data_IF_400474700161
#
_entry.id   IF_400474700161
#
_cell.length_a   1.000
_cell.length_b   1.000
_cell.length_c   1.000
_cell.angle_alpha   90.00
_cell.angle_beta   90.00
_cell.angle_gamma   90.00
#
_symmetry.space_group_name_H-M   'P 1'
#
loop_
_entity.id
_entity.type
_entity.pdbx_description
1 polymer ?
#
# COMPACT_ATOMS: atom_id res chain seq x y z
N UNK A 1 -18.07 29.61 -2.07
CA UNK A 1 -18.03 28.51 -0.66
C UNK A 1 -16.36 27.85 -1.00
N UNK A 2 -15.70 28.32 -0.60
CA UNK A 2 -13.94 27.48 -0.29
C UNK A 2 -14.54 25.67 0.01
N UNK A 3 -14.07 24.70 -1.08
CA UNK A 3 -13.72 23.76 -0.38
C UNK A 3 -13.08 23.50 0.88
N UNK A 4 -13.55 22.53 2.21
CA UNK A 4 -12.79 22.93 2.97
C UNK A 4 -12.17 22.04 3.08
N UNK A 5 -10.86 22.59 3.78
CA UNK A 5 -9.22 22.07 4.06
C UNK A 5 -9.27 20.84 4.76
N UNK A 6 -10.19 20.42 5.45
CA UNK A 6 -10.47 19.11 6.09
C UNK A 6 -11.03 18.05 5.04
N UNK A 7 -11.45 18.20 4.00
CA UNK A 7 -11.54 16.96 2.71
C UNK A 7 -10.18 16.54 2.38
N UNK A 8 -9.23 17.40 2.50
CA UNK A 8 -7.91 16.75 1.79
C UNK A 8 -7.14 16.45 2.80
N UNK A 9 -7.21 15.70 3.73
CA UNK A 9 -6.70 14.77 4.75
C UNK A 9 -5.61 14.02 4.39
N UNK A 10 -4.26 13.34 4.57
CA UNK A 10 -4.05 12.25 3.63
C UNK A 10 -5.10 11.04 4.00
N UNK A 11 -4.95 10.28 2.64
CA UNK A 11 -6.27 9.26 2.40
C UNK A 11 -7.91 9.24 2.82
N UNK A 12 -8.56 10.75 2.67
CA UNK A 12 -9.75 11.08 2.65
C UNK A 12 -10.18 10.28 1.29
N UNK A 13 -11.41 9.92 1.94
CA UNK A 13 -12.13 9.33 0.74
C UNK A 13 -13.52 10.19 0.24
N UNK A 14 -13.17 10.49 -0.91
CA UNK A 14 -14.05 11.68 -1.45
C UNK A 14 -14.59 11.74 -2.72
N UNK A 15 -16.17 12.30 -2.70
CA UNK A 15 -16.93 12.49 -3.68
C UNK A 15 -16.62 13.89 -4.46
N UNK A 16 -15.84 13.69 -5.76
CA UNK A 16 -15.56 15.33 -6.50
C UNK A 16 -16.30 15.51 -7.91
N UNK A 17 -17.05 16.45 -7.98
CA UNK A 17 -17.43 17.31 -8.92
C UNK A 17 -16.69 17.78 -9.67
N UNK A 18 -15.90 17.44 -11.12
CA UNK A 18 -14.96 18.53 -11.66
C UNK A 18 -15.60 18.79 -13.07
N UNK A 19 -15.30 20.17 -13.57
CA UNK A 19 -14.80 20.45 -15.15
C UNK A 19 -13.76 19.54 -16.08
N UNK A 20 -13.58 18.67 -16.19
CA UNK A 20 -12.81 18.33 -17.35
C UNK A 20 -12.78 18.51 -18.60
N UNK A 21 -11.66 19.24 -18.41
CA UNK A 21 -11.20 19.88 -19.84
C UNK A 21 -10.72 18.94 -20.87
N UNK A 22 -10.48 19.09 -22.13
CA UNK A 22 -10.40 18.19 -23.08
C UNK A 22 -8.46 18.92 -23.25
N UNK A 23 -7.87 20.04 -22.99
CA UNK A 23 -6.73 20.01 -22.76
C UNK A 23 -5.94 19.96 -21.72
N UNK A 24 -4.66 19.30 -21.73
CA UNK A 24 -3.61 18.92 -20.66
C UNK A 24 -3.79 20.09 -19.35
N UNK A 25 -4.25 20.26 -19.15
CA UNK A 25 -4.89 21.42 -18.15
C UNK A 25 -5.60 21.30 -17.13
N UNK A 26 -5.08 22.23 -16.15
CA UNK A 26 -5.72 21.95 -14.39
C UNK A 26 -7.63 21.86 -14.56
N UNK A 27 -7.83 20.75 -14.49
CA UNK A 27 -9.68 20.34 -13.72
C UNK A 27 -10.08 21.10 -12.91
N UNK A 28 -10.79 21.58 -12.95
CA UNK A 28 -11.45 22.70 -11.75
C UNK A 28 -12.72 22.00 -11.14
N UNK A 29 -12.59 21.49 -9.85
CA UNK A 29 -12.79 21.06 -8.85
C UNK A 29 -13.97 22.25 -8.49
N UNK A 30 -15.78 21.75 -8.65
CA UNK A 30 -16.63 22.60 -8.37
C UNK A 30 -17.12 22.25 -7.05
N UNK A 31 -17.34 20.82 -6.81
CA UNK A 31 -17.86 20.18 -5.38
C UNK A 31 -16.69 19.08 -5.06
N UNK A 32 -16.82 19.34 -3.95
CA UNK A 32 -16.22 17.76 -3.13
C UNK A 32 -17.09 17.70 -1.74
N UNK A 33 -17.28 16.62 -1.65
CA UNK A 33 -17.65 16.03 -0.29
C UNK A 33 -17.05 14.63 0.80
N UNK A 34 -17.59 14.70 1.49
CA UNK A 34 -16.71 13.56 2.34
C UNK A 34 -17.42 12.52 2.15
N UNK A 35 -17.19 11.48 1.32
CA UNK A 35 -18.19 9.91 1.69
C UNK A 35 -17.64 9.34 2.71
N UNK A 36 -16.80 9.29 3.39
CA UNK A 36 -16.41 8.50 4.65
C UNK A 36 -15.29 9.37 5.79
N UNK A 37 -16.17 10.14 6.61
CA UNK A 37 -15.60 10.52 7.92
C UNK A 37 -14.92 9.46 8.72
N UNK A 38 -13.92 10.40 8.94
CA UNK A 38 -12.91 9.12 9.70
C UNK A 38 -13.18 9.14 11.37
N UNK A 39 -12.76 8.29 11.90
CA UNK A 39 -13.00 7.84 13.42
C UNK A 39 -12.14 8.16 14.25
N UNK A 40 -10.95 7.37 13.69
CA UNK A 40 -9.69 7.20 14.62
C UNK A 40 -8.27 7.89 13.68
N UNK A 41 -8.49 7.70 12.40
CA UNK A 41 -7.33 7.42 10.94
C UNK A 41 -6.71 9.00 11.84
N UNK A 42 -7.03 10.24 11.62
CA UNK A 42 -6.11 11.61 11.61
C UNK A 42 -6.23 11.85 12.84
N UNK A 43 -6.64 11.44 14.25
CA UNK A 43 -6.60 11.69 15.64
C UNK A 43 -5.24 10.45 16.57
N UNK A 44 -5.23 9.05 15.81
CA UNK A 44 -4.21 8.20 16.87
C UNK A 44 -2.91 8.20 15.66
N UNK A 45 -1.56 8.84 16.88
CA UNK A 45 -0.19 9.08 15.99
C UNK A 45 0.11 8.28 15.23
N UNK A 46 0.01 6.98 15.45
CA UNK A 46 0.39 6.15 14.81
C UNK A 46 -0.51 5.36 12.91
N UNK A 47 -1.60 5.86 13.45
CA UNK A 47 -2.68 5.35 12.35
C UNK A 47 -2.05 6.68 11.24
N UNK A 48 -2.42 7.90 11.54
CA UNK A 48 -2.14 9.05 11.18
C UNK A 48 -0.58 9.36 10.48
N UNK A 49 0.78 8.60 11.16
CA UNK A 49 1.75 8.23 10.47
C UNK A 49 1.96 7.13 9.62
N UNK A 50 1.07 5.99 9.44
CA UNK A 50 0.90 4.83 8.51
C UNK A 50 -0.18 5.70 7.24
N UNK A 51 -1.37 6.61 7.50
CA UNK A 51 -1.76 7.02 6.21
C UNK A 51 -0.58 7.92 5.23
N UNK A 52 0.27 8.94 6.29
CA UNK A 52 0.77 10.06 5.84
C UNK A 52 1.33 9.46 4.70
N UNK A 53 2.48 8.10 5.08
CA UNK A 53 3.52 7.67 4.40
C UNK A 53 2.82 6.94 3.22
N UNK A 54 1.58 5.82 3.56
CA UNK A 54 0.74 5.05 2.15
C UNK A 54 0.54 6.57 1.31
N UNK A 55 -0.33 7.69 1.74
CA UNK A 55 -0.67 9.06 0.45
C UNK A 55 0.73 9.26 0.13
N UNK A 56 1.69 9.65 0.51
CA UNK A 56 3.08 9.93 -0.26
C UNK A 56 3.40 8.61 -1.28
N UNK A 57 3.12 7.10 -0.82
CA UNK A 57 3.81 6.11 -1.85
C UNK A 57 2.87 6.05 -2.73
N UNK A 58 1.14 6.59 -2.44
CA UNK A 58 -0.19 6.50 -3.36
C UNK A 58 0.13 7.19 -4.22
N UNK A 59 0.61 8.14 -4.13
CA UNK A 59 0.49 9.35 -5.18
C UNK A 59 1.97 9.19 -6.18
N UNK A 60 3.17 8.72 -5.87
CA UNK A 60 4.21 7.92 -6.60
C UNK A 60 3.53 7.22 -7.49
N UNK A 61 3.15 6.02 -7.09
CA UNK A 61 3.23 4.92 -7.47
C UNK A 61 2.03 4.15 -8.33
N UNK A 62 1.05 5.36 -8.24
CA UNK A 62 -0.17 5.75 -9.51
C UNK A 62 -0.32 7.04 -10.09
N UNK A 63 0.33 7.83 -9.91
CA UNK A 63 0.13 9.06 -10.80
C UNK A 63 -0.37 8.90 -11.91
N UNK A 64 0.03 7.88 -13.06
CA UNK A 64 -0.18 7.66 -14.31
C UNK A 64 -0.95 6.41 -14.71
N UNK A 65 -1.91 5.99 -13.77
CA UNK A 65 -2.49 4.69 -13.45
C UNK A 65 -3.81 5.09 -14.19
N UNK A 66 -4.32 4.54 -15.20
CA UNK A 66 -5.64 4.42 -15.47
C UNK A 66 -6.45 4.21 -14.44
N UNK A 67 -7.99 4.80 -14.72
CA UNK A 67 -9.13 3.89 -13.75
C UNK A 67 -9.17 2.66 -13.87
N UNK A 68 -9.36 2.52 -12.31
CA UNK A 68 -8.92 0.96 -12.29
C UNK A 68 -9.99 0.51 -10.61
N UNK A 69 -11.24 0.23 -11.01
CA UNK A 69 -12.47 -0.52 -10.08
C UNK A 69 -12.11 -0.93 -8.83
N UNK A 70 -11.22 -2.30 -9.47
CA UNK A 70 -11.00 -3.06 -8.81
C UNK A 70 -9.65 -2.55 -7.70
N UNK A 71 -9.14 -1.92 -8.26
CA UNK A 71 -7.50 -1.00 -6.96
C UNK A 71 -7.96 0.05 -6.22
N UNK A 72 -9.34 0.59 -7.02
CA UNK A 72 -10.54 1.95 -5.90
C UNK A 72 -10.83 0.83 -4.87
N UNK A 73 -11.37 -0.10 -5.28
CA UNK A 73 -12.01 -0.67 -3.83
C UNK A 73 -11.32 -1.43 -3.20
N UNK A 74 -10.12 -1.85 -3.24
CA UNK A 74 -9.07 -2.09 -2.24
C UNK A 74 -8.62 -1.07 -1.61
N UNK A 75 -8.43 -0.10 -2.21
CA UNK A 75 -7.89 0.90 -1.45
C UNK A 75 -9.10 1.75 -0.38
N UNK A 76 -10.43 1.75 -0.72
CA UNK A 76 -11.04 2.06 0.22
C UNK A 76 -11.56 1.50 1.48
N UNK A 77 -11.35 -0.24 1.04
CA UNK A 77 -11.49 -0.87 2.09
C UNK A 77 -10.32 -0.99 2.51
N UNK A 78 -9.23 -1.11 2.45
CA UNK A 78 -7.79 -0.86 3.40
C UNK A 78 -7.82 0.35 4.36
N UNK A 79 -8.29 1.53 3.66
CA UNK A 79 -8.34 2.73 4.58
C UNK A 79 -9.61 2.50 5.35
N UNK A 80 -10.07 2.03 5.01
CA UNK A 80 -11.56 2.00 6.34
C UNK A 80 -11.23 0.51 7.73
N UNK A 81 -10.55 -0.24 6.90
CA UNK A 81 -10.13 -1.31 7.71
C UNK A 81 -9.04 -0.99 8.77
N UNK A 82 -8.19 0.33 8.52
CA UNK A 82 -7.46 1.23 9.52
C UNK A 82 -7.74 2.00 10.22
N UNK A 83 -8.75 2.70 10.04
CA UNK A 83 -9.66 3.35 10.33
C UNK A 83 -10.58 2.60 12.03
N UNK A 84 -11.34 1.74 11.03
CA UNK A 84 -12.00 1.10 12.21
C UNK A 84 -11.02 0.06 13.42
N UNK A 85 -9.74 -0.31 13.29
CA UNK A 85 -9.30 -1.43 13.71
C UNK A 85 -9.13 -0.21 14.85
N UNK A 86 -9.55 -1.09 16.48
CA UNK A 86 -9.60 -0.70 17.48
C UNK A 86 -8.12 -1.03 18.31
N UNK A 87 -7.45 -2.17 18.01
CA UNK A 87 -6.34 -2.61 18.64
C UNK A 87 -5.16 -1.95 18.01
N UNK A 88 -4.25 -2.55 18.96
CA UNK A 88 -2.24 -1.58 18.29
C UNK A 88 -2.06 -3.46 16.77
N UNK A 89 -2.96 -4.07 16.88
CA UNK A 89 -2.82 -5.02 15.62
C UNK A 89 -2.16 -4.81 14.36
N UNK A 90 -2.45 -3.17 14.16
CA UNK A 90 -2.48 -2.72 12.69
C UNK A 90 -0.58 -2.19 12.72
N UNK A 91 -0.32 -2.65 13.46
CA UNK A 91 1.70 -2.27 13.48
C UNK A 91 2.42 -3.09 11.88
N UNK A 92 1.56 -3.51 11.46
CA UNK A 92 2.02 -4.16 9.95
C UNK A 92 1.17 -3.82 8.98
N UNK A 93 0.38 -2.99 9.14
CA UNK A 93 -0.82 -3.06 8.18
C UNK A 93 -0.27 -2.62 7.20
N UNK A 94 0.74 -1.42 7.02
CA UNK A 94 1.49 -1.18 5.72
C UNK A 94 1.99 -2.02 4.93
N UNK A 95 3.04 -2.88 5.93
CA UNK A 95 3.39 -3.92 4.64
C UNK A 95 2.41 -5.13 3.77
N UNK A 96 1.54 -5.41 4.97
CA UNK A 96 0.12 -6.52 4.27
C UNK A 96 -0.17 -5.29 3.24
N UNK A 97 -0.41 -3.51 2.88
CA UNK A 97 -1.23 -3.29 1.90
C UNK A 97 -0.04 -2.81 1.05
N UNK A 98 0.72 -2.97 1.22
CA UNK A 98 1.81 -2.62 0.22
C UNK A 98 1.90 -4.12 -0.50
N UNK A 99 2.31 -4.98 -0.38
CA UNK A 99 2.16 -6.30 -0.84
C UNK A 99 1.15 -6.44 -1.54
N UNK A 100 -0.08 -6.44 -1.02
CA UNK A 100 -1.35 -6.52 -1.63
C UNK A 100 -1.58 -5.59 -2.92
N UNK A 101 -1.08 -4.56 -2.40
CA UNK A 101 -0.94 -3.37 -3.16
C UNK A 101 -0.33 -3.68 -4.54
N UNK A 102 0.60 -4.66 -4.73
CA UNK A 102 1.90 -5.02 -5.85
C UNK A 102 1.53 -6.11 -6.78
N UNK A 103 0.09 -6.72 -6.74
CA UNK A 103 -1.22 -7.25 -6.97
C UNK A 103 -2.08 -6.56 -8.46
N UNK A 104 -1.95 -5.44 -8.10
CA UNK A 104 -2.90 -4.56 -9.02
C UNK A 104 -1.64 -3.49 -10.11
N UNK A 105 -0.57 -4.07 -9.85
CA UNK A 105 0.61 -3.19 -10.36
C UNK A 105 1.24 -4.29 -11.07
N UNK A 106 1.24 -5.75 -11.26
CA UNK A 106 1.49 -6.58 -11.75
C UNK A 106 2.99 -7.24 -11.09
N UNK A 107 3.28 -6.89 -9.82
CA UNK A 107 4.20 -7.20 -9.29
C UNK A 107 4.39 -8.26 -8.44
N UNK A 108 3.16 -8.76 -8.44
CA UNK A 108 2.99 -9.91 -7.22
C UNK A 108 3.82 -10.91 -7.07
N UNK A 109 4.55 -11.35 -6.35
CA UNK A 109 5.53 -12.68 -6.25
C UNK A 109 5.24 -14.06 -6.51
N UNK A 110 5.12 -15.32 -7.65
CA UNK A 110 4.99 -16.77 -7.46
C UNK A 110 4.99 -16.87 -6.36
N UNK A 111 4.84 -17.71 -5.53
CA UNK A 111 5.35 -18.02 -3.92
C UNK A 111 5.45 -19.73 -4.44
N UNK A 112 5.09 -20.27 -5.62
CA UNK A 112 4.92 -21.66 -5.49
C UNK A 112 6.15 -21.84 -5.85
N UNK A 113 6.87 -21.09 -5.99
CA UNK A 113 8.55 -21.37 -6.96
C UNK A 113 9.48 -21.23 -5.45
N UNK A 114 8.88 -20.75 -4.59
CA UNK A 114 10.16 -21.10 -3.35
C UNK A 114 10.29 -22.05 -2.95
N UNK A 115 11.47 -21.82 -2.64
CA UNK A 115 12.74 -23.03 -2.39
C UNK A 115 13.75 -22.25 -0.85
N UNK A 116 13.87 -22.85 0.32
CA UNK A 116 14.56 -22.42 1.10
C UNK A 116 15.74 -21.97 0.60
N UNK A 117 16.67 -20.90 0.78
CA UNK A 117 17.57 -20.83 0.70
C UNK A 117 18.00 -20.21 -1.35
N UNK A 118 16.21 -20.05 -1.56
CA UNK A 118 16.53 -19.27 -3.07
C UNK A 118 16.86 -17.69 -2.75
N UNK A 119 17.10 -17.55 -4.23
CA UNK A 119 16.89 -16.00 -4.36
C UNK A 119 15.69 -15.34 -5.01
N UNK A 120 15.75 -14.25 -5.31
CA UNK A 120 13.84 -13.53 -5.42
C UNK A 120 14.28 -12.37 -6.66
N UNK A 121 14.40 -12.79 -8.20
CA UNK A 121 14.44 -12.26 -8.99
C UNK A 121 13.52 -10.49 -9.34
N UNK A 122 14.00 -9.33 -9.03
CA UNK A 122 13.10 -8.38 -8.64
C UNK A 122 12.63 -7.91 -10.09
N UNK A 123 13.23 -8.18 -10.94
CA UNK A 123 13.05 -7.55 -12.55
C UNK A 123 11.49 -8.84 -12.67
N UNK A 124 11.89 -10.20 -12.52
CA UNK A 124 11.00 -11.40 -13.03
C UNK A 124 10.06 -11.61 -11.73
N UNK A 125 9.77 -11.04 -10.89
CA UNK A 125 8.92 -10.81 -10.22
C UNK A 125 9.19 -12.21 -9.53
N UNK A 126 10.10 -13.13 -9.41
CA UNK A 126 9.91 -14.66 -9.16
C UNK A 126 11.22 -15.07 -8.44
N UNK A 127 10.85 -16.31 -7.68
CA UNK A 127 11.85 -16.70 -6.69
C UNK A 127 12.65 -18.04 -7.63
N UNK A 128 14.09 -18.29 -7.71
CA UNK A 128 14.90 -18.48 -8.11
C UNK A 128 16.51 -19.54 -7.28
N UNK A 129 16.94 -20.69 -7.62
CA UNK A 129 17.81 -21.36 -6.61
C UNK A 129 19.15 -20.67 -7.55
N UNK A 130 19.34 -20.22 -8.28
CA UNK A 130 19.94 -19.82 -9.01
C UNK A 130 20.40 -17.98 -8.88
N UNK A 131 21.82 -17.56 -8.81
CA UNK A 131 21.80 -16.36 -8.58
C UNK A 131 21.59 -15.40 -9.93
N UNK A 132 20.49 -14.83 -9.82
CA UNK A 132 19.76 -14.14 -11.45
C UNK A 132 20.84 -13.34 -11.64
N UNK A 133 20.97 -13.14 -13.17
CA UNK A 133 22.03 -12.35 -14.20
C UNK A 133 21.45 -10.85 -13.96
N UNK A 134 20.58 -10.49 -13.87
CA UNK A 134 19.89 -9.00 -13.97
C UNK A 134 20.50 -8.30 -12.96
N UNK A 135 21.38 -8.51 -12.04
CA UNK A 135 22.08 -7.82 -11.15
C UNK A 135 20.72 -6.89 -9.92
N UNK A 136 19.74 -7.27 -10.09
CA UNK A 136 18.51 -6.54 -9.69
C UNK A 136 17.89 -8.17 -8.79
N UNK A 137 18.45 -8.34 -7.40
CA UNK A 137 17.99 -9.12 -7.02
C UNK A 137 18.07 -9.40 -5.28
N UNK A 138 17.30 -9.91 -4.39
CA UNK A 138 17.09 -9.88 -3.33
C UNK A 138 17.70 -11.58 -2.71
N UNK A 139 18.54 -11.61 -1.69
CA UNK A 139 19.19 -12.43 -1.30
C UNK A 139 18.53 -13.37 -0.55
N UNK A 140 18.38 -15.03 0.06
CA UNK A 140 17.99 -15.83 0.49
C UNK A 140 17.13 -15.42 1.84
N UNK A 141 18.04 -14.18 2.39
CA UNK A 141 17.45 -13.78 4.14
C UNK A 141 16.65 -12.79 3.53
N UNK A 142 16.71 -12.12 2.42
CA UNK A 142 15.67 -11.04 2.35
C UNK A 142 14.52 -11.88 1.64
N UNK A 143 15.01 -12.50 0.49
CA UNK A 143 13.62 -13.16 -0.34
C UNK A 143 12.85 -14.07 0.61
N UNK A 144 13.18 -14.52 1.69
CA UNK A 144 12.70 -15.35 2.68
C UNK A 144 11.59 -14.11 3.68
N UNK A 145 11.68 -12.91 3.71
CA UNK A 145 10.71 -12.00 4.15
C UNK A 145 9.55 -11.93 3.10
N UNK A 146 9.67 -11.78 1.54
CA UNK A 146 9.39 -11.74 0.63
C UNK A 146 7.60 -12.97 1.17
N UNK A 147 8.24 -13.97 1.53
CA UNK A 147 7.31 -15.23 1.47
C UNK A 147 7.06 -14.49 2.74
N UNK A 148 7.24 -14.29 3.73
CA UNK A 148 6.48 -14.19 5.22
C UNK A 148 5.32 -13.27 5.14
N UNK A 149 5.75 -11.65 4.52
CA UNK A 149 4.94 -10.73 3.60
C UNK A 149 3.88 -11.28 3.25
N UNK A 150 3.95 -12.49 2.60
CA UNK A 150 3.05 -13.14 1.45
C UNK A 150 1.63 -13.65 2.73
N UNK A 151 2.46 -14.45 3.37
CA UNK A 151 1.24 -14.62 4.42
C UNK A 151 0.53 -14.21 4.84
N UNK A 152 0.90 -12.86 4.87
CA UNK A 152 0.03 -11.59 6.22
C UNK A 152 -1.03 -11.50 5.44
N UNK A 153 -1.87 -11.11 6.41
CA UNK A 153 -3.37 -10.69 6.14
C UNK A 153 -3.54 -9.41 7.02
N UNK A 154 -5.04 -8.92 7.07
CA UNK A 154 -5.36 -7.81 7.71
C UNK A 154 -5.67 -8.51 9.17
N UNK A 155 -6.54 -9.54 9.39
CA UNK A 155 -6.69 -10.04 10.53
C UNK A 155 -5.56 -10.94 11.14
N UNK A 156 -4.55 -11.43 10.37
CA UNK A 156 -3.43 -12.22 10.82
C UNK A 156 -2.32 -11.82 11.31
N UNK A 157 -2.14 -10.49 10.83
CA UNK A 157 -0.92 -9.46 10.68
C UNK A 157 -0.49 -9.61 12.34
N UNK A 158 -1.22 -9.30 13.18
CA UNK A 158 -0.82 -9.42 14.72
C UNK A 158 0.11 -10.21 15.36
N UNK A 159 -0.19 -11.55 14.69
CA UNK A 159 0.14 -12.71 14.89
C UNK A 159 2.03 -12.97 14.64
N UNK A 160 2.45 -11.80 13.89
CA UNK A 160 3.76 -11.92 13.39
C UNK A 160 4.83 -10.74 13.94
N UNK A 161 4.82 -11.14 15.75
CA UNK A 161 5.83 -9.84 16.29
C UNK A 161 6.88 -9.15 15.48
N UNK A 162 6.86 -8.04 14.78
CA UNK A 162 7.74 -7.46 14.47
C UNK A 162 8.41 -5.94 15.25
N UNK A 163 9.74 -5.90 15.23
CA UNK A 163 9.83 -4.84 16.01
C UNK A 163 10.30 -4.05 14.72
N UNK A 164 10.55 -2.12 15.33
CA UNK A 164 10.57 -1.55 13.84
C UNK A 164 11.62 -1.67 13.00
N UNK A 165 12.71 -2.34 13.80
CA UNK A 165 14.11 -2.25 12.77
C UNK A 165 13.31 -3.39 11.62
N UNK A 166 13.09 -4.68 11.82
CA UNK A 166 12.41 -5.59 11.53
C UNK A 166 11.44 -5.21 10.40
N UNK A 167 10.42 -4.12 10.44
CA UNK A 167 9.27 -3.80 9.73
C UNK A 167 9.91 -2.74 8.63
N UNK A 168 11.35 -2.06 9.04
CA UNK A 168 12.55 -1.06 8.06
C UNK A 168 12.73 -2.38 7.08
N UNK A 169 13.48 -3.24 7.44
CA UNK A 169 13.86 -4.33 6.43
C UNK A 169 13.35 -4.83 5.28
N UNK A 170 11.87 -5.41 5.72
CA UNK A 170 11.02 -5.55 4.97
C UNK A 170 10.43 -4.66 3.89
N UNK A 171 10.16 -3.37 4.68
CA UNK A 171 10.01 -2.38 3.35
C UNK A 171 11.43 -2.28 2.49
N UNK A 172 12.36 -2.15 2.33
CA UNK A 172 13.51 -2.35 1.73
C UNK A 172 13.30 -3.60 0.36
N UNK A 173 12.71 -4.43 0.79
CA UNK A 173 12.36 -5.87 -0.19
C UNK A 173 10.78 -5.52 -0.82
N UNK A 174 10.20 -4.59 -0.47
CA UNK A 174 8.94 -4.41 -1.22
C UNK A 174 9.23 -3.08 -2.40
#
# INVERSE_FOLDING_TARGET
>A
SGVQTVLFQPLSIIEVEADVRPTNGLHRVREAKSLYPFRSLPYHPYKSSIAMFLAEFLYRALKEEAPNEPLFAYLVHSIRWLDECENRSFANFHLVFLMRLSRFLGLYPNVDDYIEGCYFDMLNACFTPLLPKSGSFLKPDEAARIRLLLRMNYETMHLFGMNRAERNRCLTVI
#
